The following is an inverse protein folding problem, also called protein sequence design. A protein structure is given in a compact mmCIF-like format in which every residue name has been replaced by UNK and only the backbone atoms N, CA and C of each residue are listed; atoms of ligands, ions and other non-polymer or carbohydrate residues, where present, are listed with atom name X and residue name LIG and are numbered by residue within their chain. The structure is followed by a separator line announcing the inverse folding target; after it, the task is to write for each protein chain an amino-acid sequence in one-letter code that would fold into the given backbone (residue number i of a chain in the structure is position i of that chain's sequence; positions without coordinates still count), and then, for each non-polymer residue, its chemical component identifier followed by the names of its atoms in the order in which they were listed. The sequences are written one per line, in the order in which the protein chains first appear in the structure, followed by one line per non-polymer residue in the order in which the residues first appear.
data_IF_273104659618
#
_entry.id   IF_273104659618
#
_cell.length_a   1.000
_cell.length_b   1.000
_cell.length_c   1.000
_cell.angle_alpha   90.00
_cell.angle_beta   90.00
_cell.angle_gamma   90.00
#
_symmetry.space_group_name_H-M   'P 1'
#
loop_
_entity.id
_entity.type
_entity.pdbx_description
1 polymer ?
#
# COMPACT_ATOMS: atom_id res chain seq x y z
N UNK A 1 -23.69 24.15 -19.39
CA UNK A 1 -24.23 23.14 -18.76
C UNK A 1 -23.87 22.11 -18.09
N UNK A 2 -24.10 22.02 -16.84
CA UNK A 2 -23.94 21.26 -15.43
C UNK A 2 -23.69 19.67 -16.15
N UNK A 3 -22.97 18.98 -15.96
CA UNK A 3 -23.35 17.73 -16.46
C UNK A 3 -24.58 16.96 -16.01
N UNK A 4 -24.78 15.98 -16.44
CA UNK A 4 -26.06 15.13 -15.87
C UNK A 4 -25.96 14.05 -14.51
N UNK A 5 -26.67 13.94 -14.18
CA UNK A 5 -26.36 12.81 -12.31
C UNK A 5 -25.32 11.57 -12.72
N UNK A 6 -26.11 10.74 -14.19
CA UNK A 6 -25.45 9.69 -14.53
C UNK A 6 -24.14 9.82 -14.68
N UNK A 7 -23.34 11.17 -15.84
CA UNK A 7 -22.31 11.17 -15.76
C UNK A 7 -21.79 11.75 -14.83
N UNK A 8 -22.26 12.23 -13.73
CA UNK A 8 -21.63 13.23 -12.65
C UNK A 8 -21.29 11.56 -11.63
N UNK A 9 -21.80 10.79 -11.49
CA UNK A 9 -21.59 9.30 -11.06
C UNK A 9 -20.36 8.39 -11.50
N UNK A 10 -20.01 8.32 -12.66
CA UNK A 10 -19.47 8.27 -13.97
C UNK A 10 -17.67 8.95 -13.48
N UNK A 11 -18.03 10.19 -13.83
CA UNK A 11 -16.75 10.93 -13.86
C UNK A 11 -16.56 10.90 -11.99
N UNK A 12 -16.91 10.69 -11.11
CA UNK A 12 -16.46 10.43 -9.70
C UNK A 12 -16.18 9.09 -9.52
N UNK A 13 -16.37 8.39 -10.00
CA UNK A 13 -15.83 6.70 -10.23
C UNK A 13 -14.53 6.66 -10.67
N UNK A 14 -14.51 7.20 -12.15
CA UNK A 14 -13.05 8.04 -12.37
C UNK A 14 -12.13 8.27 -11.35
N UNK A 15 -12.36 9.56 -10.94
CA UNK A 15 -11.85 10.06 -10.46
C UNK A 15 -11.05 9.43 -8.78
N UNK A 16 -11.69 8.86 -8.16
CA UNK A 16 -11.57 7.55 -7.53
C UNK A 16 -10.47 6.72 -7.74
N UNK A 17 -11.20 6.34 -9.22
CA UNK A 17 -10.04 5.62 -9.56
C UNK A 17 -8.45 6.10 -10.17
N UNK A 18 -8.12 7.27 -10.60
CA UNK A 18 -7.64 7.97 -10.72
C UNK A 18 -6.51 8.54 -9.24
N UNK A 19 -7.73 8.30 -8.33
CA UNK A 19 -6.28 8.96 -7.18
C UNK A 19 -5.52 7.73 -6.24
N UNK A 20 -6.78 6.51 -6.40
CA UNK A 20 -6.09 5.13 -6.21
C UNK A 20 -4.97 4.89 -6.75
N UNK A 21 -5.00 4.78 -7.84
CA UNK A 21 -3.72 4.76 -9.09
C UNK A 21 -2.97 5.65 -8.80
N UNK A 22 -3.05 7.26 -8.16
CA UNK A 22 -1.97 7.98 -8.25
C UNK A 22 -1.40 7.73 -6.96
N UNK A 23 -1.83 7.40 -6.03
CA UNK A 23 -1.16 6.76 -4.69
C UNK A 23 -0.38 5.24 -5.30
N UNK A 24 -1.16 4.32 -5.54
CA UNK A 24 -0.34 3.42 -6.05
C UNK A 24 0.77 3.61 -6.64
N UNK A 25 1.04 4.90 -7.59
CA UNK A 25 2.30 5.15 -8.61
C UNK A 25 3.22 6.14 -7.89
N UNK A 26 2.88 6.84 -6.67
CA UNK A 26 3.46 7.43 -5.84
C UNK A 26 3.83 6.96 -4.48
N UNK A 27 3.24 6.64 -3.56
CA UNK A 27 3.49 6.37 -2.72
C UNK A 27 3.51 4.97 -2.82
N UNK A 28 3.32 4.13 -3.62
CA UNK A 28 4.05 2.81 -3.71
C UNK A 28 5.39 2.79 -4.20
N UNK A 29 5.79 3.52 -4.90
CA UNK A 29 7.74 3.22 -5.40
C UNK A 29 7.99 3.40 -3.54
N UNK A 30 7.79 4.42 -2.72
CA UNK A 30 8.07 4.78 -1.45
C UNK A 30 7.90 3.74 -0.46
N UNK A 31 6.73 2.80 -0.59
CA UNK A 31 6.68 1.72 0.18
C UNK A 31 7.58 0.67 -0.31
N UNK A 32 7.57 0.27 -1.77
CA UNK A 32 8.80 -0.82 -2.47
C UNK A 32 10.26 -0.58 -1.46
N UNK A 33 10.51 0.77 -1.78
CA UNK A 33 11.73 1.30 -0.99
C UNK A 33 12.16 0.95 0.37
N UNK A 34 11.04 0.97 1.25
CA UNK A 34 10.66 0.95 2.73
C UNK A 34 10.91 -0.73 2.47
N UNK A 35 10.07 -1.49 2.00
CA UNK A 35 10.27 -2.85 2.03
C UNK A 35 11.57 -3.69 1.86
N UNK A 36 12.66 -2.79 0.67
CA UNK A 36 13.80 -3.51 0.29
C UNK A 36 14.78 -2.85 1.58
N UNK A 37 14.74 -1.86 1.74
CA UNK A 37 15.38 -1.08 2.56
C UNK A 37 16.31 -1.98 3.67
N UNK A 38 15.97 -2.65 4.51
CA UNK A 38 16.84 -3.68 5.32
C UNK A 38 17.60 -4.98 4.41
N UNK A 39 16.73 -5.73 3.46
CA UNK A 39 17.43 -6.30 2.29
C UNK A 39 18.56 -6.04 1.61
N UNK A 40 18.68 -4.94 0.79
CA UNK A 40 19.28 -3.94 -0.28
C UNK A 40 20.36 -2.93 0.67
N UNK A 41 20.38 -2.93 1.69
CA UNK A 41 21.37 -2.19 2.71
C UNK A 41 22.00 -2.53 3.57
N UNK A 42 23.05 -3.19 3.28
CA UNK A 42 24.16 -3.83 4.12
C UNK A 42 24.95 -3.11 5.31
N UNK A 43 25.17 -1.73 4.81
CA UNK A 43 25.57 -0.64 6.02
C UNK A 43 24.82 0.36 5.88
N UNK A 44 25.38 1.24 6.99
CA UNK A 44 24.16 2.59 7.38
C UNK A 44 24.48 3.59 5.83
N UNK A 45 25.71 3.68 5.51
CA UNK A 45 25.30 4.52 4.30
C UNK A 45 24.90 4.46 3.16
N UNK A 46 25.15 2.57 2.97
CA UNK A 46 23.96 2.20 1.71
C UNK A 46 22.29 2.91 2.07
N UNK A 47 21.86 2.26 3.38
CA UNK A 47 20.92 2.76 3.68
C UNK A 47 20.30 4.10 3.80
N UNK A 48 21.43 4.84 4.20
CA UNK A 48 20.89 6.55 3.78
C UNK A 48 20.47 6.80 2.26
N UNK A 49 21.23 6.34 1.60
CA UNK A 49 21.31 6.50 0.03
C UNK A 49 19.99 5.98 -0.05
N UNK A 50 19.44 4.79 0.22
CA UNK A 50 18.34 4.23 -0.11
C UNK A 50 17.17 5.10 0.54
N UNK A 51 16.99 5.66 1.76
CA UNK A 51 16.10 6.48 2.00
C UNK A 51 15.91 7.39 1.80
N UNK A 52 17.13 8.34 1.41
CA UNK A 52 17.41 9.72 1.09
C UNK A 52 16.82 9.65 -0.57
N UNK A 53 16.61 8.31 -1.18
CA UNK A 53 16.05 8.42 -2.87
C UNK A 53 14.37 9.05 -3.00
N UNK A 54 14.08 8.42 -1.76
CA UNK A 54 12.76 8.93 -1.33
C UNK A 54 12.02 10.10 -0.32
N UNK A 55 13.00 10.40 0.55
CA UNK A 55 12.78 11.36 1.41
C UNK A 55 12.56 12.49 1.04
N UNK A 56 12.65 13.45 -0.34
CA UNK A 56 12.22 14.77 -0.25
C UNK A 56 10.52 14.79 -1.05
N UNK A 57 10.23 13.47 -1.15
CA UNK A 57 9.03 12.91 -2.08
C UNK A 57 7.66 12.41 -1.15
N UNK A 58 8.47 11.68 -0.30
CA UNK A 58 7.27 10.56 0.21
C UNK A 58 6.08 11.15 1.21
N UNK A 59 6.45 12.11 1.73
CA UNK A 59 5.46 13.30 2.32
C UNK A 59 4.22 13.67 1.33
N UNK A 60 4.25 14.15 0.01
CA UNK A 60 3.38 14.65 -0.93
C UNK A 60 2.98 13.50 -1.20
N UNK A 61 3.65 12.35 -1.45
CA UNK A 61 2.85 11.03 -2.35
C UNK A 61 1.83 10.27 -1.17
N UNK A 62 1.89 10.37 -0.27
CA UNK A 62 1.22 9.89 1.37
C UNK A 62 -0.08 10.60 0.65
N UNK A 63 -0.17 11.60 0.63
CA UNK A 63 -1.50 12.35 0.40
C UNK A 63 -2.47 12.14 -0.42
N UNK A 64 -1.81 11.38 -1.39
CA UNK A 64 -2.91 10.65 -2.08
C UNK A 64 -3.43 9.52 -1.95
N UNK A 65 -3.20 8.91 -0.80
CA UNK A 65 -4.15 8.29 0.09
C UNK A 65 -4.78 8.65 0.84
N UNK A 66 -4.64 10.20 1.34
CA UNK A 66 -5.78 10.77 2.44
C UNK A 66 -6.78 11.58 1.11
N UNK A 67 -6.56 11.55 0.31
CA UNK A 67 -7.26 12.50 -0.70
C UNK A 67 -8.15 11.81 -1.51
N UNK A 68 -7.54 10.17 -1.42
CA UNK A 68 -8.56 9.19 -1.85
C UNK A 68 -9.69 8.67 -1.34
N UNK A 69 -8.91 8.74 0.71
CA UNK A 69 -10.09 8.50 1.81
C UNK A 69 -11.25 9.55 1.74
N UNK A 70 -10.85 10.88 1.40
CA UNK A 70 -11.53 11.84 1.40
C UNK A 70 -12.66 11.91 0.25
N UNK A 71 -12.05 11.59 -0.79
CA UNK A 71 -13.09 11.18 -1.93
C UNK A 71 -13.63 10.42 -1.83
N UNK A 72 -13.69 9.22 -1.16
CA UNK A 72 -14.50 8.43 -0.69
C UNK A 72 -15.97 8.81 0.01
N UNK A 73 -15.35 9.31 0.80
CA UNK A 73 -15.77 9.84 2.10
C UNK A 73 -17.27 11.20 1.21
N UNK A 74 -16.54 11.79 0.33
CA UNK A 74 -17.34 13.05 0.32
C UNK A 74 -18.17 12.46 -1.58
N UNK A 75 -17.81 11.15 -2.15
CA UNK A 75 -18.72 11.07 -2.89
C UNK A 75 -19.53 9.75 -2.80
N UNK A 76 -19.12 8.60 -2.06
CA UNK A 76 -19.60 7.66 -1.78
C UNK A 76 -19.71 7.34 -0.30
N UNK A 77 -20.53 7.93 0.73
CA UNK A 77 -20.67 8.62 1.79
C UNK A 77 -20.88 6.76 2.66
N UNK A 78 -21.82 5.89 2.06
CA UNK A 78 -21.61 4.59 2.15
C UNK A 78 -20.92 3.46 1.91
N UNK A 79 -20.37 3.93 1.21
CA UNK A 79 -18.98 3.11 0.17
C UNK A 79 -17.98 3.00 1.70
N UNK A 80 -17.78 4.78 1.51
CA UNK A 80 -16.97 4.82 3.33
C UNK A 80 -16.88 4.06 4.43
N UNK A 81 -18.09 4.40 4.72
CA UNK A 81 -18.72 4.02 6.12
C UNK A 81 -18.69 2.57 6.20
N UNK A 82 -19.19 1.97 5.23
CA UNK A 82 -18.92 0.37 5.14
C UNK A 82 -17.51 -0.18 4.90
N UNK A 83 -16.87 0.18 3.78
CA UNK A 83 -15.54 -0.42 3.70
C UNK A 83 -14.64 0.00 5.27
N UNK A 84 -14.85 1.05 5.75
CA UNK A 84 -14.05 1.25 7.20
C UNK A 84 -14.30 0.55 8.52
N UNK A 85 -15.42 0.61 8.57
CA UNK A 85 -16.12 -0.36 9.60
C UNK A 85 -16.08 -1.65 9.56
N UNK A 86 -16.74 -2.31 8.14
CA UNK A 86 -16.30 -3.61 7.95
C UNK A 86 -14.84 -4.58 8.41
N UNK A 87 -13.99 -3.63 7.45
CA UNK A 87 -12.38 -3.61 7.86
C UNK A 87 -11.92 -3.18 8.87
N UNK A 88 -12.34 -3.03 9.91
CA UNK A 88 -12.16 -2.02 10.96
C UNK A 88 -11.11 -2.06 11.41
N UNK A 89 -10.57 -3.65 12.22
CA UNK A 89 -9.54 -4.20 12.54
C UNK A 89 -7.95 -4.21 11.65
N UNK A 90 -8.61 -4.55 10.66
CA UNK A 90 -7.42 -4.70 9.43
C UNK A 90 -6.79 -3.15 9.32
N UNK A 91 -7.76 -2.06 9.08
CA UNK A 91 -7.21 -0.62 8.62
C UNK A 91 -7.05 0.07 9.89
N UNK A 92 -7.11 -0.69 11.10
CA UNK A 92 -5.97 0.36 12.48
C UNK A 92 -4.89 -0.46 12.13
N UNK A 93 -5.08 -1.56 12.41
CA UNK A 93 -3.48 -2.22 11.66
C UNK A 93 -2.71 -1.60 10.66
N UNK A 94 -2.94 -0.99 9.68
CA UNK A 94 -2.63 -0.23 8.64
C UNK A 94 -2.22 0.91 9.10
N UNK A 95 -2.74 1.40 9.87
CA UNK A 95 -2.84 2.79 10.05
C UNK A 95 -1.71 2.95 11.35
N UNK A 96 -1.45 2.10 12.12
CA UNK A 96 -0.42 2.09 13.27
C UNK A 96 0.90 1.58 12.63
N UNK A 97 0.80 0.83 11.59
CA UNK A 97 1.88 0.87 10.57
C UNK A 97 2.42 1.83 9.90
N UNK A 98 1.37 2.76 8.94
CA UNK A 98 1.52 4.25 8.63
C UNK A 98 2.20 5.21 9.96
N UNK A 99 2.20 5.51 11.01
CA UNK A 99 2.63 6.00 11.49
C UNK A 99 4.22 5.48 12.02
N UNK A 100 4.48 4.48 11.89
CA UNK A 100 5.99 4.18 11.96
C UNK A 100 6.60 4.70 10.70
N UNK A 101 6.60 5.61 9.30
CA UNK A 101 6.99 5.84 8.39
C UNK A 101 7.23 7.59 8.46
N UNK A 102 6.23 9.13 9.23
CA UNK A 102 7.01 9.92 9.42
C UNK A 102 8.22 10.01 10.05
N UNK A 103 7.75 9.23 11.49
CA UNK A 103 8.94 9.47 12.31
C UNK A 103 9.76 8.91 12.52
N UNK A 104 9.67 7.70 11.27
CA UNK A 104 11.12 6.33 11.28
C UNK A 104 12.13 7.25 9.81
N UNK A 105 11.08 8.36 9.15
CA UNK A 105 11.97 8.71 8.57
C UNK A 105 12.80 10.32 8.68
N UNK A 106 12.25 10.92 9.66
CA UNK A 106 12.76 11.82 10.60
C UNK A 106 13.78 11.75 11.62
N UNK A 107 13.03 10.26 12.44
CA UNK A 107 13.99 10.36 13.53
C UNK A 107 15.24 9.38 13.74
N UNK A 108 15.33 8.47 12.45
CA UNK A 108 16.50 7.62 12.43
C UNK A 108 17.67 8.50 12.44
N UNK A 109 18.04 9.13 11.81
CA UNK A 109 19.31 10.26 11.93
C UNK A 109 19.58 11.46 12.95
N UNK A 110 18.73 10.98 13.92
CA UNK A 110 18.62 12.39 15.46
C UNK A 110 19.62 11.94 15.99
N UNK A 111 19.95 10.29 16.59
CA UNK A 111 20.89 9.76 17.41
C UNK A 111 21.98 8.93 16.75
N UNK A 112 22.96 9.40 17.18
CA UNK A 112 24.42 8.07 16.67
C UNK A 112 24.26 7.24 17.24
N UNK A 113 23.63 6.46 17.28
CA UNK A 113 23.03 4.74 17.69
C UNK A 113 22.91 3.89 16.62
N UNK A 114 23.71 2.84 16.98
CA UNK A 114 23.66 1.66 15.77
C UNK A 114 22.22 0.83 16.03
N UNK A 115 21.88 0.80 17.09
CA UNK A 115 20.56 0.30 17.82
C UNK A 115 19.70 1.26 17.67
N UNK A 116 19.79 2.30 17.71
CA UNK A 116 18.88 3.10 17.20
C UNK A 116 18.39 3.04 15.50
N UNK A 117 19.34 3.52 15.09
CA UNK A 117 19.25 3.32 13.34
C UNK A 117 18.30 2.01 13.19
N UNK A 118 19.36 1.15 13.67
CA UNK A 118 18.40 -0.15 13.26
C UNK A 118 16.81 -0.65 13.64
N UNK A 119 16.46 0.08 14.92
CA UNK A 119 14.77 0.02 15.28
C UNK A 119 14.12 0.66 14.11
N UNK A 120 14.88 1.95 13.83
CA UNK A 120 13.91 2.95 12.74
C UNK A 120 14.03 1.96 11.48
N UNK A 121 15.20 1.31 11.11
CA UNK A 121 14.95 0.66 9.60
C UNK A 121 13.91 -0.58 9.46
N UNK A 122 13.54 -1.23 10.60
CA UNK A 122 12.81 -1.74 10.55
C UNK A 122 11.19 -1.45 10.76
N UNK A 123 10.98 0.08 11.63
CA UNK A 123 10.11 0.25 11.99
C UNK A 123 9.79 0.67 10.23
N UNK A 124 10.82 1.28 9.87
CA UNK A 124 9.86 1.79 8.23
C UNK A 124 9.57 0.50 7.36
N UNK A 125 10.62 -0.94 7.31
CA UNK A 125 10.24 -1.90 6.61
C UNK A 125 8.73 -2.19 7.29
N UNK A 126 8.09 -2.16 8.55
CA UNK A 126 7.14 -3.05 8.64
C UNK A 126 5.96 -1.80 8.40
N UNK A 127 6.18 -0.79 8.44
CA UNK A 127 5.40 0.27 7.75
C UNK A 127 5.12 0.52 6.50
N UNK A 128 6.08 -0.01 5.60
CA UNK A 128 6.07 -0.36 4.17
C UNK A 128 5.66 -1.26 3.45
N UNK A 129 5.51 -2.63 4.28
CA UNK A 129 5.20 -3.90 3.99
C UNK A 129 3.60 -4.14 4.39
N UNK A 130 2.95 -3.81 5.44
CA UNK A 130 1.64 -4.03 5.96
C UNK A 130 0.66 -3.53 5.13
N UNK A 131 0.66 -1.85 4.65
CA UNK A 131 -0.33 -1.40 4.18
C UNK A 131 -0.42 -2.05 2.44
N UNK A 132 0.47 -2.38 2.07
CA UNK A 132 0.25 -2.87 0.72
C UNK A 132 -0.46 -4.37 0.62
N UNK A 133 0.31 -5.14 1.84
CA UNK A 133 -0.31 -6.20 2.12
C UNK A 133 -2.21 -6.05 2.03
N UNK A 134 -2.17 -5.10 3.38
CA UNK A 134 -3.54 -5.13 4.10
C UNK A 134 -4.76 -5.06 2.34
N UNK A 135 -4.08 -3.89 1.96
CA UNK A 135 -4.82 -3.13 0.94
C UNK A 135 -5.28 -4.09 -0.26
N UNK A 136 -4.38 -5.08 -0.70
CA UNK A 136 -4.15 -5.62 -1.36
C UNK A 136 -5.77 -7.18 -0.91
N UNK A 137 -5.20 -7.73 0.15
CA UNK A 137 -6.37 -8.44 0.90
C UNK A 137 -7.51 -7.33 1.30
N UNK A 138 -7.81 -6.48 1.20
CA UNK A 138 -9.23 -5.81 1.10
C UNK A 138 -9.66 -5.97 -0.44
N UNK A 139 -9.02 -5.62 -1.04
CA UNK A 139 -9.38 -5.55 -2.52
C UNK A 139 -9.99 -7.09 -3.27
N UNK A 140 -9.19 -7.87 -2.48
CA UNK A 140 -9.44 -9.18 -2.52
C UNK A 140 -10.34 -9.70 -2.28
N UNK A 141 -11.04 -9.11 -0.87
CA UNK A 141 -12.18 -9.96 0.07
C UNK A 141 -13.39 -8.99 -0.94
N UNK A 142 -13.07 -7.79 -1.89
CA UNK A 142 -14.32 -7.00 -2.70
C UNK A 142 -14.65 -7.74 -3.38
N UNK A 143 -13.56 -8.41 -4.12
CA UNK A 143 -13.89 -9.65 -5.61
C UNK A 143 -14.84 -10.58 -5.19
N UNK A 144 -14.32 -11.32 -3.82
CA UNK A 144 -15.65 -12.48 -2.98
C UNK A 144 -16.59 -11.75 -2.02
N UNK A 145 -16.95 -10.26 -1.92
CA UNK A 145 -17.95 -10.61 -0.79
C UNK A 145 -17.63 -10.23 0.00
N UNK A 146 -18.04 -9.06 0.53
CA UNK A 146 -17.73 -8.92 2.36
C UNK A 146 -18.98 -9.28 3.37
N UNK A 147 -19.06 -10.00 4.60
CA UNK A 147 -20.31 -10.40 5.07
C UNK A 147 -20.70 -9.01 5.77
N UNK A 148 -21.42 -8.17 5.33
CA UNK A 148 -22.12 -7.15 5.86
C UNK A 148 -23.82 -7.28 5.86
N UNK A 149 -24.89 -6.04 6.13
CA UNK A 149 -25.94 -6.29 6.04
C UNK A 149 -26.18 -4.14 6.11
N UNK A 150 -27.29 -3.78 5.19
CA UNK A 150 -27.89 -2.81 5.89
C UNK A 150 -29.46 -2.88 7.08
N UNK A 151 -29.50 -2.14 7.96
CA UNK A 151 -30.23 -2.18 8.62
C UNK A 151 -31.66 -1.40 7.92
N UNK A 152 -32.90 -1.23 8.43
CA UNK A 152 -33.94 -0.59 7.87
C UNK A 152 -33.55 1.05 8.24
N UNK A 153 -32.74 1.33 8.99
CA UNK A 153 -32.03 2.72 8.74
C UNK A 153 -30.69 3.15 7.95
N UNK A 154 -30.56 2.13 7.02
CA UNK A 154 -29.26 2.21 6.08
C UNK A 154 -27.51 2.27 6.91
N UNK A 155 -27.86 1.73 8.11
CA UNK A 155 -26.55 1.19 8.74
C UNK A 155 -25.98 0.31 8.63
N UNK A 156 -24.74 0.61 8.32
CA UNK A 156 -24.04 -0.89 7.76
C UNK A 156 -23.47 -1.66 9.08
N UNK A 157 -23.82 -3.29 9.31
CA UNK A 157 -23.59 -4.01 9.83
C UNK A 157 -22.90 -4.92 9.53
N UNK A 158 -21.62 -5.39 9.94
CA UNK A 158 -20.91 -5.98 9.48
C UNK A 158 -20.74 -7.22 10.96
N UNK A 159 -20.89 -8.77 9.60
CA UNK A 159 -21.02 -9.88 10.59
C UNK A 159 -19.73 -10.78 10.45
N UNK A 160 -18.45 -10.13 9.84
CA UNK A 160 -17.23 -10.91 10.04
C UNK A 160 -16.31 -10.40 11.11
N UNK A 161 -15.24 -11.18 10.66
CA UNK A 161 -13.99 -11.02 11.69
C UNK A 161 -12.26 -10.78 11.13
N UNK A 162 -11.57 -10.48 11.54
CA UNK A 162 -10.34 -9.97 10.91
C UNK A 162 -9.62 -11.30 10.51
N UNK A 163 -9.68 -12.68 11.16
CA UNK A 163 -9.23 -13.73 9.81
C UNK A 163 -10.23 -13.90 9.09
N UNK A 164 -11.64 -13.95 8.99
CA UNK A 164 -12.33 -14.12 7.88
C UNK A 164 -12.18 -13.35 6.41
N UNK A 165 -11.23 -12.14 6.91
CA UNK A 165 -10.27 -11.44 5.53
C UNK A 165 -9.08 -12.30 5.19
N UNK A 166 -8.76 -13.68 6.61
CA UNK A 166 -7.69 -13.50 5.70
C UNK A 166 -7.62 -15.08 4.95
N UNK A 167 -8.47 -15.41 3.97
CA UNK A 167 -9.15 -16.46 3.26
C UNK A 167 -7.73 -16.36 1.81
N UNK A 168 -7.56 -17.62 1.68
CA UNK A 168 -6.81 -17.95 0.37
C UNK A 168 -6.69 -17.11 -0.62
N UNK A 169 -7.73 -16.41 -1.52
CA UNK A 169 -7.86 -15.84 -2.55
C UNK A 169 -6.92 -14.22 -1.81
N UNK A 170 -7.86 -13.88 -1.06
CA UNK A 170 -7.62 -12.19 -0.62
C UNK A 170 -5.76 -12.21 0.00
N UNK A 171 -5.12 -13.30 0.29
CA UNK A 171 -3.97 -13.23 0.73
C UNK A 171 -3.18 -13.27 -0.30
N UNK A 172 -3.80 -14.10 -1.64
CA UNK A 172 -2.73 -13.76 -2.92
C UNK A 172 -2.73 -12.63 -3.59
N UNK A 173 -4.06 -11.92 -3.34
CA UNK A 173 -4.48 -10.47 -3.70
C UNK A 173 -3.35 -9.52 -2.84
N UNK A 174 -3.20 -9.70 -1.58
CA UNK A 174 -2.23 -8.91 -0.80
C UNK A 174 -0.69 -8.93 -1.06
N UNK A 175 -0.50 -10.51 -1.13
CA UNK A 175 0.67 -11.09 -2.23
C UNK A 175 1.35 -10.23 -3.13
N UNK A 176 -0.04 -10.02 -4.34
CA UNK A 176 0.44 -9.45 -5.34
C UNK A 176 0.61 -7.74 -5.34
N UNK A 177 0.13 -7.20 -4.39
CA UNK A 177 -0.20 -6.11 -4.02
C UNK A 177 1.40 -5.77 -3.61
N UNK A 178 1.57 -6.71 -2.94
CA UNK A 178 3.08 -5.92 -2.15
C UNK A 178 4.13 -6.48 -3.56
N UNK A 179 4.22 -7.24 -4.29
CA UNK A 179 5.22 -7.94 -4.55
C UNK A 179 4.80 -6.75 -6.19
N UNK A 180 3.91 -5.99 -6.46
CA UNK A 180 4.16 -5.50 -7.18
C UNK A 180 4.51 -3.70 -6.97
N UNK A 181 4.42 -3.76 -5.66
CA UNK A 181 5.08 -2.39 -4.92
C UNK A 181 6.31 -2.34 -4.97
N UNK A 182 7.07 -4.01 -4.30
CA UNK A 182 8.11 -4.13 -4.06
C UNK A 182 9.11 -4.13 -5.64
N UNK A 183 8.28 -4.20 -6.52
CA UNK A 183 8.97 -4.15 -8.03
C UNK A 183 9.15 -3.00 -8.65
N UNK A 184 8.26 -1.96 -8.17
CA UNK A 184 8.22 -0.47 -8.26
C UNK A 184 9.33 0.23 -7.53
N UNK A 185 9.48 0.01 -6.39
CA UNK A 185 10.02 0.40 -5.13
C UNK A 185 12.01 0.16 -6.18
N UNK A 186 12.08 -1.13 -6.52
CA UNK A 186 13.16 -1.73 -6.93
C UNK A 186 13.62 -0.88 -8.09
N UNK A 187 12.57 -0.38 -9.30
CA UNK A 187 12.96 0.18 -10.37
C UNK A 187 13.07 1.49 -10.10
N UNK A 188 12.24 2.17 -9.13
CA UNK A 188 12.85 2.88 -8.74
C UNK A 188 14.61 3.74 -8.17
N UNK A 189 14.64 2.63 -6.96
CA UNK A 189 15.65 2.70 -6.77
C UNK A 189 17.02 2.62 -7.97
N UNK A 190 16.78 1.37 -9.12
CA UNK A 190 17.74 0.96 -10.23
C UNK A 190 17.94 2.66 -10.39
N UNK A 191 17.10 3.37 -10.76
CA UNK A 191 17.34 4.65 -11.60
C UNK A 191 17.74 6.13 -10.82
N UNK A 192 17.81 5.77 -9.19
CA UNK A 192 17.81 6.76 -8.43
C UNK A 192 19.48 6.73 -7.74
N UNK A 193 19.98 5.54 -7.72
CA UNK A 193 21.46 5.03 -7.28
C UNK A 193 22.31 4.72 -7.99
N UNK A 194 23.62 4.42 -7.23
CA UNK A 194 25.00 3.96 -8.52
C UNK A 194 24.96 3.01 -7.88
N UNK A 195 25.89 1.74 -8.85
CA UNK A 195 27.00 0.71 -8.24
C UNK A 195 26.12 -0.42 -7.25
N UNK A 196 26.81 -0.84 -6.00
CA UNK A 196 26.05 -1.96 -5.67
C UNK A 196 24.81 -1.85 -5.02
N UNK A 197 24.61 -0.80 -4.81
CA UNK A 197 22.64 -0.70 -4.39
C UNK A 197 21.76 -0.58 -5.53
N UNK A 198 22.30 0.07 -7.21
CA UNK A 198 21.85 -0.30 -8.19
C UNK A 198 21.72 -1.86 -8.58
N UNK A 199 22.93 -2.10 -8.42
CA UNK A 199 22.90 -3.73 -9.02
C UNK A 199 21.66 -4.56 -8.02
N UNK A 200 21.86 -4.66 -6.67
CA UNK A 200 20.87 -5.41 -6.05
C UNK A 200 19.34 -5.17 -6.12
N UNK A 201 19.23 -3.69 -6.37
CA UNK A 201 18.11 -3.20 -6.55
C UNK A 201 17.23 -4.35 -7.82
N UNK A 202 18.43 -3.56 -9.10
CA UNK A 202 17.50 -4.22 -10.21
C UNK A 202 17.42 -5.79 -10.22
N UNK A 203 18.63 -6.84 -9.27
CA UNK A 203 18.40 -8.15 -9.05
C UNK A 203 17.06 -8.46 -8.27
N UNK A 204 16.53 -7.53 -7.07
CA UNK A 204 15.11 -7.56 -6.60
C UNK A 204 14.35 -7.53 -7.31
N UNK A 205 13.96 -6.02 -8.23
CA UNK A 205 13.12 -5.89 -9.21
C UNK A 205 12.61 -7.06 -10.19
N UNK A 206 13.38 -7.87 -10.79
CA UNK A 206 13.71 -8.87 -11.63
C UNK A 206 12.47 -10.01 -10.83
N UNK A 207 12.70 -10.40 -9.60
CA UNK A 207 12.28 -11.43 -8.97
C UNK A 207 10.83 -10.92 -8.43
N UNK A 208 10.90 -9.39 -8.08
CA UNK A 208 9.95 -9.12 -7.47
C UNK A 208 8.64 -9.37 -9.00
N UNK A 209 9.23 -8.95 -10.48
CA UNK A 209 8.12 -8.74 -11.23
C UNK A 209 7.82 -10.28 -12.03
N UNK A 210 8.80 -11.24 -11.79
CA UNK A 210 8.07 -12.32 -11.83
C UNK A 210 7.32 -12.85 -10.96
N UNK A 211 7.39 -13.01 -9.42
CA UNK A 211 6.18 -12.78 -8.77
C UNK A 211 5.02 -12.08 -8.48
N UNK A 212 5.22 -10.87 -9.55
CA UNK A 212 3.78 -10.01 -9.50
C UNK A 212 2.96 -10.93 -10.97
N UNK A 213 3.98 -11.07 -11.54
CA UNK A 213 3.52 -11.79 -12.86
C UNK A 213 2.60 -12.97 -12.70
N UNK A 214 3.06 -13.91 -12.27
CA UNK A 214 2.85 -15.49 -11.77
C UNK A 214 1.41 -15.19 -10.50
N UNK A 215 1.62 -13.95 -9.37
CA UNK A 215 0.78 -14.14 -9.01
C UNK A 215 -0.47 -13.72 -9.30
N UNK A 216 -0.49 -12.43 -10.41
CA UNK A 216 -1.23 -12.02 -11.26
C UNK A 216 -2.04 -13.10 -12.11
N UNK A 217 -1.16 -13.67 -12.95
CA UNK A 217 -1.76 -15.15 -13.59
C UNK A 217 -2.64 -15.92 -12.80
N UNK A 218 -2.33 -16.53 -11.45
CA UNK A 218 -3.25 -17.06 -10.51
C UNK A 218 -4.58 -16.60 -10.15
N UNK A 219 -4.58 -15.05 -9.53
CA UNK A 219 -5.52 -14.84 -9.36
C UNK A 219 -6.23 -14.89 -10.93
N UNK A 220 -5.80 -14.21 -11.56
CA UNK A 220 -7.08 -13.94 -13.36
C UNK A 220 -7.41 -15.58 -13.24
N UNK A 221 -7.10 -16.44 -12.89
CA UNK A 221 -7.56 -17.91 -13.79
C UNK A 221 -8.71 -18.30 -12.43
N UNK A 222 -8.01 -17.78 -10.87
CA UNK A 222 -9.37 -18.02 -9.60
C UNK A 222 -10.22 -17.19 -9.91
N UNK A 223 -10.36 -16.15 -10.35
CA UNK A 223 -11.09 -15.11 -10.53
C UNK A 223 -12.51 -15.57 -12.31
N UNK A 224 -11.59 -16.28 -13.43
CA UNK A 224 -12.23 -16.53 -14.38
C UNK A 224 -12.80 -18.32 -14.46
N UNK A 225 -12.36 -18.88 -12.91
CA UNK A 225 -13.08 -20.14 -13.17
C UNK A 225 -14.94 -20.03 -12.00
#
# INVERSE_FOLDING_TARGET
MIADYETLKLIWWGLVGVLLIGFALTDGFDMGVGVLLPFLGRNDEQRRVIINTVGPHWEGNQVWFVTAGGALFAAWPLVYASAFSGMYAALIITLMALFLRPVGFDYRSKQDSARWRKNWDWALFVGSIVPPLIFGVAFGNLFLGLPFTFDELMRPRYEGNLWGLLTLFPLLAGLLSLSMLVMHGGVWLGLKTDGVVRDRANGATVKAAVVTALLFGVCGVWVAS
#
